data_IF_647216588253
#
_entry.id   IF_647216588253
#
_cell.length_a   1.000
_cell.length_b   1.000
_cell.length_c   1.000
_cell.angle_alpha   90.00
_cell.angle_beta   90.00
_cell.angle_gamma   90.00
#
_symmetry.space_group_name_H-M   'P 1'
#
loop_
_entity.id
_entity.type
_entity.pdbx_description
1 polymer ?
#
# COMPACT_ATOMS: atom_id res chain seq x y z
N UNK A 1 4.33 -19.64 7.11
CA UNK A 1 3.93 -18.36 6.93
C UNK A 1 4.23 -17.20 7.78
N UNK A 2 4.70 -15.85 7.42
CA UNK A 2 4.87 -14.94 8.47
C UNK A 2 3.64 -14.13 7.67
N UNK A 3 2.33 -13.66 8.44
CA UNK A 3 1.41 -12.98 7.64
C UNK A 3 1.21 -11.28 9.31
N UNK A 4 2.36 -11.52 10.04
CA UNK A 4 2.99 -10.65 11.13
C UNK A 4 3.41 -9.42 10.90
N UNK A 5 3.49 -7.97 11.25
CA UNK A 5 3.86 -6.95 11.40
C UNK A 5 3.93 -6.42 12.67
N UNK A 6 5.20 -5.66 12.97
CA UNK A 6 5.28 -4.55 14.13
C UNK A 6 5.40 -5.09 15.48
N UNK A 7 5.92 -4.45 16.08
CA UNK A 7 6.18 -4.91 17.47
C UNK A 7 5.30 -3.69 18.40
N UNK A 8 4.96 -2.67 17.65
CA UNK A 8 4.13 -1.69 18.81
C UNK A 8 2.72 -1.58 18.17
N UNK A 9 2.47 -0.95 17.20
CA UNK A 9 1.81 -1.13 16.11
C UNK A 9 1.35 -2.71 15.66
N UNK A 10 1.25 -3.76 16.21
CA UNK A 10 1.10 -5.17 15.52
C UNK A 10 0.02 -5.08 14.85
N UNK A 11 -0.12 -5.95 13.71
CA UNK A 11 -0.99 -6.51 12.81
C UNK A 11 -1.11 -7.69 12.69
N UNK A 12 -1.96 -8.40 12.43
CA UNK A 12 -1.70 -10.50 11.54
C UNK A 12 -3.05 -10.14 10.70
N UNK A 13 -2.39 -10.51 9.40
CA UNK A 13 -3.70 -10.72 8.05
C UNK A 13 -3.87 -12.48 8.20
N UNK A 14 -5.45 -12.50 7.95
CA UNK A 14 -6.06 -13.63 8.05
C UNK A 14 -6.83 -13.60 6.61
N UNK A 15 -6.87 -15.41 6.20
CA UNK A 15 -7.70 -15.10 5.02
C UNK A 15 -7.39 -15.32 3.96
N UNK A 16 -8.12 -16.11 2.93
CA UNK A 16 -7.95 -15.93 1.57
C UNK A 16 -8.66 -16.02 0.86
N UNK A 17 -8.78 -15.63 -0.63
CA UNK A 17 -9.67 -14.64 -1.56
C UNK A 17 -10.48 -15.23 -1.58
N UNK A 18 -11.00 -16.62 -1.54
CA UNK A 18 -12.33 -17.35 -1.98
C UNK A 18 -12.61 -18.10 -0.94
N UNK A 19 -11.44 -18.25 -0.06
CA UNK A 19 -12.14 -18.46 1.78
C UNK A 19 -13.53 -17.74 1.98
N UNK A 20 -13.80 -18.15 3.44
CA UNK A 20 -14.99 -17.43 3.53
C UNK A 20 -14.94 -15.83 4.28
N UNK A 21 -13.62 -15.51 4.49
CA UNK A 21 -13.55 -14.27 5.19
C UNK A 21 -11.93 -13.66 4.81
N UNK A 22 -11.85 -12.91 4.52
CA UNK A 22 -10.34 -12.28 5.15
C UNK A 22 -10.62 -10.83 6.34
N UNK A 23 -9.31 -11.10 6.86
CA UNK A 23 -9.22 -10.04 8.02
C UNK A 23 -7.95 -9.96 8.56
N UNK A 24 -7.88 -9.07 9.77
CA UNK A 24 -6.50 -8.25 10.56
C UNK A 24 -7.05 -8.45 11.93
N UNK A 25 -6.29 -8.80 12.50
CA UNK A 25 -6.37 -8.27 13.91
C UNK A 25 -4.95 -7.09 14.23
N UNK A 26 -5.33 -5.96 14.67
CA UNK A 26 -4.34 -4.86 14.88
C UNK A 26 -4.58 -4.97 16.48
N UNK A 27 -3.34 -5.09 17.03
CA UNK A 27 -3.11 -4.72 18.75
C UNK A 27 -1.76 -3.81 19.01
N UNK A 28 -2.22 -3.40 20.01
CA UNK A 28 -1.09 -2.46 20.86
C UNK A 28 -1.71 -0.83 20.20
N UNK A 29 -3.50 -0.58 19.74
CA UNK A 29 -4.06 0.42 19.89
C UNK A 29 -3.94 0.84 21.38
N UNK A 30 -3.59 2.40 21.68
CA UNK A 30 -4.38 2.86 23.14
C UNK A 30 -5.25 2.88 23.10
N UNK A 31 -6.06 2.29 24.48
CA UNK A 31 -7.31 2.94 24.94
C UNK A 31 -7.83 3.82 24.50
N UNK A 32 -9.04 4.01 24.08
CA UNK A 32 -9.91 5.42 24.30
C UNK A 32 -9.55 6.12 22.70
N UNK A 33 -8.35 5.62 21.95
CA UNK A 33 -8.18 6.06 20.43
C UNK A 33 -9.15 6.26 19.81
N UNK A 34 -9.80 7.00 18.80
CA UNK A 34 -10.67 7.45 17.97
C UNK A 34 -10.89 6.36 17.11
N UNK A 35 -11.90 5.50 17.02
CA UNK A 35 -12.09 4.92 15.57
C UNK A 35 -13.62 5.56 14.47
N UNK A 36 -13.12 6.15 13.79
CA UNK A 36 -14.00 7.08 12.75
C UNK A 36 -14.44 6.30 11.87
N UNK A 37 -15.75 5.32 12.22
CA UNK A 37 -16.12 4.59 10.98
C UNK A 37 -16.47 5.07 9.87
N UNK A 38 -17.17 5.94 9.52
CA UNK A 38 -17.00 6.53 8.22
C UNK A 38 -16.12 7.10 7.34
N UNK A 39 -14.64 7.89 8.41
CA UNK A 39 -13.72 7.61 7.69
C UNK A 39 -12.98 6.45 7.14
N UNK A 40 -13.39 5.56 7.86
CA UNK A 40 -12.36 4.25 7.73
C UNK A 40 -13.40 3.73 6.47
N UNK A 41 -14.71 3.37 6.46
CA UNK A 41 -15.52 3.10 4.94
C UNK A 41 -15.19 4.11 4.30
N UNK A 42 -14.46 5.11 3.94
CA UNK A 42 -14.34 6.12 2.97
C UNK A 42 -13.27 5.46 2.67
N UNK A 43 -12.16 4.87 3.14
CA UNK A 43 -10.55 4.21 2.74
C UNK A 43 -10.92 3.11 2.05
N UNK A 44 -11.88 2.41 2.90
CA UNK A 44 -12.37 1.12 2.18
C UNK A 44 -12.73 1.17 0.99
N UNK A 45 -13.97 2.23 0.40
CA UNK A 45 -14.30 2.28 -0.27
C UNK A 45 -13.49 3.00 -1.42
N UNK A 46 -12.57 3.73 -1.45
CA UNK A 46 -11.56 3.73 -2.23
C UNK A 46 -10.87 3.00 -3.13
N UNK A 47 -10.42 1.89 -1.77
CA UNK A 47 -9.65 0.57 -2.44
C UNK A 47 -11.28 -0.48 -3.07
N UNK A 48 -11.98 -0.56 -2.58
CA UNK A 48 -13.38 -1.60 -3.23
C UNK A 48 -13.22 -1.47 -4.74
N UNK A 49 -13.79 -2.83 -5.82
CA UNK A 49 -13.93 -2.71 -6.81
C UNK A 49 -15.09 -1.81 -6.99
N UNK A 50 -15.11 -1.69 -8.57
CA UNK A 50 -16.36 -0.63 -8.69
C UNK A 50 -16.40 0.49 -8.93
N UNK A 51 -17.03 0.90 -9.81
CA UNK A 51 -17.27 2.93 -9.78
C UNK A 51 -16.06 3.41 -10.81
N UNK A 52 -15.38 3.08 -11.61
CA UNK A 52 -14.65 3.79 -12.29
C UNK A 52 -14.60 2.41 -13.42
N UNK A 53 -14.75 3.24 -14.81
CA UNK A 53 -14.38 2.52 -16.25
C UNK A 53 -13.18 1.95 -16.21
N UNK A 54 -12.04 1.99 -15.58
CA UNK A 54 -11.10 1.67 -16.15
C UNK A 54 -10.71 0.07 -15.15
N UNK A 55 -11.62 0.35 -13.93
CA UNK A 55 -11.58 -0.77 -13.22
C UNK A 55 -12.58 -2.35 -13.38
N UNK A 56 -12.33 -3.31 -12.89
CA UNK A 56 -13.10 -4.52 -13.02
C UNK A 56 -14.89 -4.68 -12.74
N UNK A 57 -15.67 -4.86 -13.25
CA UNK A 57 -16.81 -5.15 -13.48
C UNK A 57 -17.61 -5.80 -11.92
N UNK A 58 -16.41 -6.07 -11.26
CA UNK A 58 -16.82 -6.45 -9.75
C UNK A 58 -17.27 -5.66 -8.90
N UNK A 59 -18.43 -6.07 -8.44
CA UNK A 59 -18.88 -4.97 -7.17
C UNK A 59 -18.62 -6.06 -5.52
N UNK A 60 -18.07 -5.30 -4.80
CA UNK A 60 -17.63 -5.93 -3.58
C UNK A 60 -17.53 -4.94 -2.94
N UNK A 61 -18.72 -4.67 -1.71
CA UNK A 61 -18.01 -3.37 -0.84
C UNK A 61 -17.18 -3.56 0.39
N UNK A 62 -16.54 -4.26 0.61
CA UNK A 62 -15.86 -4.56 1.24
C UNK A 62 -15.89 -4.02 2.62
N UNK A 63 -17.24 -4.37 3.31
CA UNK A 63 -17.73 -4.05 4.40
C UNK A 63 -17.22 -4.65 5.56
N UNK A 64 -16.43 -4.11 6.34
CA UNK A 64 -15.97 -4.35 7.51
C UNK A 64 -16.87 -4.74 8.77
N UNK A 65 -17.06 -5.40 9.33
CA UNK A 65 -17.08 -6.23 10.67
C UNK A 65 -16.21 -6.38 11.54
N UNK A 66 -16.47 -5.31 12.73
CA UNK A 66 -15.50 -5.16 13.72
C UNK A 66 -15.94 -6.27 14.57
N UNK A 67 -14.76 -7.33 15.43
CA UNK A 67 -15.25 -8.15 16.41
C UNK A 67 -15.14 -7.85 17.61
N UNK A 68 -13.77 -7.39 17.81
CA UNK A 68 -13.46 -7.05 19.18
C UNK A 68 -12.77 -5.45 19.23
N UNK A 69 -12.06 -5.39 20.11
CA UNK A 69 -11.38 -4.11 20.33
C UNK A 69 -11.88 -2.61 20.24
N UNK A 70 -13.15 -2.88 20.22
CA UNK A 70 -13.63 -1.37 19.35
C UNK A 70 -15.12 -1.67 20.90
N UNK A 71 -15.54 0.47 21.24
CA UNK A 71 -16.45 0.09 21.90
C UNK A 71 -16.97 1.79 21.50
N UNK A 72 -18.47 2.28 21.85
CA UNK A 72 -18.75 3.80 21.22
C UNK A 72 -18.05 4.35 20.38
N UNK A 73 -17.23 3.92 18.90
CA UNK A 73 -16.50 4.72 18.36
C UNK A 73 -14.66 4.72 19.04
N UNK A 74 -14.92 3.88 19.76
CA UNK A 74 -12.89 4.04 20.09
C UNK A 74 -12.62 2.75 20.62
N UNK A 75 -11.26 2.77 20.42
CA UNK A 75 -10.35 1.65 20.85
C UNK A 75 -10.39 0.96 22.25
N UNK A 76 -10.40 -0.30 23.01
CA UNK A 76 -10.87 -0.45 24.40
C UNK A 76 -9.46 -0.64 24.41
N UNK A 77 -8.21 -0.74 24.15
CA UNK A 77 -7.16 -1.57 24.36
C UNK A 77 -7.05 -3.04 24.66
N UNK A 78 -7.96 -3.87 24.30
CA UNK A 78 -7.68 -5.22 23.55
C UNK A 78 -7.55 -4.72 22.29
N UNK A 79 -7.09 -6.21 21.49
CA UNK A 79 -6.96 -6.16 20.23
C UNK A 79 -8.28 -6.18 19.08
N UNK A 80 -7.75 -5.23 17.84
CA UNK A 80 -9.40 -4.69 17.45
C UNK A 80 -9.49 -5.93 16.21
N UNK A 81 -10.21 -6.71 16.40
CA UNK A 81 -10.53 -7.72 15.31
C UNK A 81 -11.79 -7.11 14.51
N UNK A 82 -10.84 -7.21 12.61
CA UNK A 82 -11.61 -6.48 11.85
C UNK A 82 -11.80 -7.75 10.35
N UNK A 83 -13.24 -8.04 10.10
CA UNK A 83 -13.16 -9.07 9.03
C UNK A 83 -14.29 -8.73 8.34
N UNK A 84 -13.73 -9.22 6.98
CA UNK A 84 -14.38 -8.70 5.67
C UNK A 84 -15.02 -9.89 5.01
N UNK A 85 -16.31 -10.18 4.79
CA UNK A 85 -17.00 -11.92 4.41
C UNK A 85 -16.54 -11.39 3.09
N UNK A 86 -16.63 -12.56 2.09
CA UNK A 86 -16.59 -12.82 1.13
C UNK A 86 -17.41 -13.63 0.22
N UNK A 87 -17.95 -12.43 -0.13
CA UNK A 87 -20.07 -12.30 -0.92
C UNK A 87 -19.62 -12.88 -2.33
N UNK A 88 -18.57 -12.53 -3.27
CA UNK A 88 -18.66 -12.90 -4.13
C UNK A 88 -17.43 -13.79 -5.14
N UNK A 89 -18.00 -15.07 -4.29
CA UNK A 89 -16.75 -16.20 -4.72
C UNK A 89 -17.45 -16.96 -5.85
N UNK A 90 -16.75 -17.14 -7.54
CA UNK A 90 -17.38 -18.08 -8.27
C UNK A 90 -16.11 -19.19 -8.45
N UNK A 91 -16.47 -20.00 -7.16
CA UNK A 91 -14.98 -20.89 -7.28
C UNK A 91 -14.88 -22.09 -8.43
N UNK A 92 -15.90 -22.45 -9.32
CA UNK A 92 -16.12 -23.56 -10.37
C UNK A 92 -15.05 -22.98 -11.39
N UNK A 93 -14.73 -21.23 -12.09
CA UNK A 93 -14.14 -21.03 -12.59
C UNK A 93 -12.22 -21.09 -12.29
N UNK A 94 -11.96 -21.99 -11.38
CA UNK A 94 -10.40 -22.28 -10.61
C UNK A 94 -10.43 -23.55 -10.88
N UNK A 95 -10.96 -24.27 -10.76
CA UNK A 95 -11.03 -25.85 -10.53
C UNK A 95 -10.14 -26.89 -11.79
N UNK A 96 -10.63 -26.44 -13.22
CA UNK A 96 -9.62 -26.86 -14.12
C UNK A 96 -8.18 -26.01 -14.65
N UNK A 97 -7.73 -24.91 -14.01
CA UNK A 97 -6.70 -23.66 -13.62
C UNK A 97 -6.02 -24.09 -12.18
N UNK A 98 -6.24 -25.26 -11.43
CA UNK A 98 -5.61 -25.59 -10.33
C UNK A 98 -3.82 -26.02 -10.77
N UNK A 99 -3.58 -26.81 -11.93
CA UNK A 99 -2.48 -27.39 -11.71
C UNK A 99 -1.54 -26.55 -12.82
N UNK A 100 -2.17 -25.49 -13.97
CA UNK A 100 -1.79 -24.33 -14.70
C UNK A 100 -1.09 -23.57 -14.05
N UNK A 101 -0.09 -22.78 -13.73
CA UNK A 101 0.61 -21.74 -13.38
C UNK A 101 0.26 -20.58 -13.52
N UNK A 102 -0.22 -19.71 -13.34
CA UNK A 102 -0.29 -18.46 -14.41
C UNK A 102 1.25 -17.56 -14.47
N UNK A 103 1.53 -17.44 -15.24
CA UNK A 103 2.95 -16.63 -15.91
C UNK A 103 3.13 -15.45 -14.89
N UNK A 104 3.95 -15.11 -14.14
CA UNK A 104 3.92 -14.03 -13.34
C UNK A 104 3.17 -14.17 -11.68
N UNK A 105 2.46 -14.89 -11.80
CA UNK A 105 1.64 -15.08 -10.63
C UNK A 105 2.55 -15.72 -9.76
N UNK A 106 2.16 -15.96 -8.60
CA UNK A 106 2.68 -16.78 -7.59
C UNK A 106 2.55 -18.40 -6.94
N UNK A 107 1.40 -18.18 -8.36
CA UNK A 107 1.19 -19.79 -8.05
C UNK A 107 1.85 -20.76 -8.00
N UNK A 108 3.11 -20.94 -9.21
CA UNK A 108 3.84 -21.73 -9.02
C UNK A 108 5.04 -22.09 -7.48
N UNK A 109 5.33 -20.32 -7.14
CA UNK A 109 6.01 -20.22 -5.92
C UNK A 109 5.36 -21.04 -4.82
N UNK A 110 4.39 -20.22 -4.66
CA UNK A 110 3.51 -20.91 -3.72
C UNK A 110 3.29 -22.82 -3.48
N UNK A 111 2.79 -22.77 -4.86
CA UNK A 111 2.27 -24.50 -5.03
C UNK A 111 4.17 -25.11 -4.70
N UNK A 112 5.23 -24.82 -4.84
CA UNK A 112 6.31 -25.10 -4.21
C UNK A 112 6.63 -25.62 -2.88
N UNK A 113 6.31 -23.91 -2.13
CA UNK A 113 6.57 -23.64 -1.04
C UNK A 113 5.72 -24.01 -0.22
N UNK A 114 4.63 -24.67 -0.58
CA UNK A 114 3.46 -25.11 0.66
C UNK A 114 2.63 -26.06 -0.07
N UNK A 115 3.80 -27.03 -1.08
CA UNK A 115 3.57 -28.39 -1.44
C UNK A 115 2.35 -28.86 -1.49
N UNK A 116 1.80 -27.72 -2.24
CA UNK A 116 0.74 -27.94 -3.41
C UNK A 116 -0.98 -27.74 -2.19
N UNK A 117 -0.73 -27.31 -0.90
CA UNK A 117 -1.41 -27.41 0.31
C UNK A 117 -2.07 -25.46 0.32
N UNK A 118 -1.62 -25.10 -0.20
CA UNK A 118 -2.18 -23.63 -0.35
C UNK A 118 -3.42 -23.64 -0.74
N UNK A 119 -4.42 -22.53 -1.05
CA UNK A 119 -5.79 -22.21 -1.53
C UNK A 119 -5.26 -21.95 -3.11
N UNK A 120 -5.31 -22.64 -3.70
CA UNK A 120 -5.31 -21.70 -5.44
C UNK A 120 -6.39 -21.11 -6.05
N UNK A 121 -7.83 -20.65 -5.54
CA UNK A 121 -8.75 -20.04 -5.71
C UNK A 121 -8.56 -18.79 -5.59
N UNK A 122 -8.68 -17.95 -6.69
CA UNK A 122 -8.68 -16.27 -6.69
C UNK A 122 -7.22 -16.04 -6.33
N UNK A 123 -6.33 -17.08 -6.29
CA UNK A 123 -4.71 -16.70 -5.79
C UNK A 123 -4.76 -16.60 -4.57
N UNK A 124 -5.57 -17.45 -4.08
CA UNK A 124 -5.68 -17.39 -2.01
C UNK A 124 -4.99 -15.98 -0.92
N UNK A 125 -3.92 -16.92 -0.61
CA UNK A 125 -3.50 -15.67 0.39
C UNK A 125 -2.50 -14.54 -0.52
N UNK A 126 -2.16 -15.01 -1.76
CA UNK A 126 -1.48 -14.30 -2.70
C UNK A 126 -1.94 -12.63 -3.30
N UNK A 127 -3.74 -12.88 -3.23
CA UNK A 127 -4.51 -12.31 -3.98
C UNK A 127 -4.66 -10.86 -3.35
N UNK A 128 -4.40 -10.25 -4.47
CA UNK A 128 -4.45 -8.43 -4.06
C UNK A 128 -6.11 -8.26 -2.96
N UNK A 129 -6.30 -9.23 -3.09
CA UNK A 129 -7.71 -9.12 -1.95
C UNK A 129 -7.29 -8.62 -0.93
N UNK A 130 -6.23 -9.44 -0.27
CA UNK A 130 -5.71 -9.45 1.08
C UNK A 130 -4.73 -7.79 1.23
N UNK A 131 -5.47 -6.87 0.61
CA UNK A 131 -5.15 -5.48 0.71
C UNK A 131 -6.44 -4.48 1.53
N UNK A 132 -7.14 -5.19 1.16
CA UNK A 132 -8.63 -5.14 2.07
C UNK A 132 -7.82 -4.74 3.70
N UNK A 133 -7.88 -5.86 4.23
CA UNK A 133 -7.26 -5.52 5.45
C UNK A 133 -5.71 -4.52 6.11
N UNK A 134 -5.35 -4.61 5.49
CA UNK A 134 -4.37 -3.61 5.07
C UNK A 134 -4.87 -2.03 5.18
N UNK A 135 -5.80 -2.06 4.35
CA UNK A 135 -6.43 -0.52 4.12
C UNK A 135 -7.34 0.06 5.30
N UNK A 136 -7.91 -1.29 5.95
CA UNK A 136 -8.03 -1.34 7.26
C UNK A 136 -7.50 -0.69 8.40
N UNK A 137 -6.35 -1.69 8.74
CA UNK A 137 -5.19 -1.50 9.75
C UNK A 137 -5.08 -0.13 9.49
N UNK A 138 -4.32 0.88 8.05
CA UNK A 138 -3.79 1.81 7.56
C UNK A 138 -4.64 2.75 7.97
N UNK A 139 -6.08 2.60 7.57
CA UNK A 139 -7.11 3.72 8.18
C UNK A 139 -6.67 3.59 9.57
N UNK A 140 -7.06 3.08 10.34
CA UNK A 140 -6.81 3.08 11.80
C UNK A 140 -5.44 3.89 12.06
N UNK A 141 -4.33 3.96 12.03
CA UNK A 141 -3.23 4.32 12.05
C UNK A 141 -3.20 5.90 11.44
N UNK A 142 -3.87 6.29 10.31
CA UNK A 142 -3.57 7.55 9.88
C UNK A 142 -4.78 8.01 11.27
N UNK A 143 -5.66 7.38 11.38
CA UNK A 143 -6.95 8.13 12.49
C UNK A 143 -5.89 9.05 13.71
N UNK A 144 -4.91 8.11 14.27
CA UNK A 144 -3.65 7.83 15.23
C UNK A 144 -2.33 9.16 14.82
N UNK A 145 -2.19 9.17 13.53
CA UNK A 145 -1.14 10.02 13.18
C UNK A 145 -1.86 11.40 12.61
N UNK A 146 -3.11 11.44 12.85
CA UNK A 146 -3.81 12.85 12.18
C UNK A 146 -3.72 13.41 13.73
N UNK A 147 -4.05 13.03 14.81
CA UNK A 147 -3.88 13.37 16.11
C UNK A 147 -2.94 13.95 16.41
N UNK A 148 -1.35 13.58 15.95
CA UNK A 148 0.13 14.22 15.81
C UNK A 148 0.20 15.37 14.59
N UNK A 149 -0.65 15.88 14.07
CA UNK A 149 -0.51 16.51 12.88
C UNK A 149 -0.55 15.98 11.73
N UNK A 150 -0.06 14.29 11.75
CA UNK A 150 0.49 14.27 10.42
C UNK A 150 -0.10 13.50 9.29
N UNK A 151 -0.49 14.38 7.83
CA UNK A 151 -1.57 14.05 7.45
C UNK A 151 -0.54 13.00 5.86
N UNK A 152 -1.27 12.37 5.19
CA UNK A 152 -0.54 10.96 3.73
C UNK A 152 -1.52 11.30 2.90
N UNK A 153 -0.81 11.22 1.84
CA UNK A 153 -1.32 11.29 0.66
C UNK A 153 -0.72 10.74 -0.44
N UNK A 154 -1.42 10.11 -1.35
CA UNK A 154 -0.67 9.89 -2.82
C UNK A 154 -1.56 10.22 -3.92
N UNK A 155 -1.58 10.15 -5.44
CA UNK A 155 -1.34 9.92 -6.41
C UNK A 155 -0.49 9.13 -7.49
N UNK A 156 -1.82 9.06 -8.87
CA UNK A 156 -0.93 8.29 -9.91
C UNK A 156 0.07 8.75 -10.37
N UNK A 157 1.02 8.68 -10.17
CA UNK A 157 2.79 9.46 -10.75
C UNK A 157 2.84 8.83 -12.37
N UNK A 158 1.95 7.36 -12.69
CA UNK A 158 2.71 7.14 -13.98
C UNK A 158 1.40 6.05 -14.42
N UNK A 159 1.17 5.43 -15.24
CA UNK A 159 0.36 4.80 -16.21
C UNK A 159 1.03 4.22 -17.23
N UNK A 160 1.42 2.96 -17.41
CA UNK A 160 1.68 2.85 -19.03
C UNK A 160 3.08 3.75 -19.74
N UNK A 161 3.52 4.24 -19.22
CA UNK A 161 4.74 5.02 -19.37
C UNK A 161 3.93 6.65 -19.58
N UNK A 162 2.38 6.72 -19.18
CA UNK A 162 2.03 8.35 -19.40
C UNK A 162 2.38 8.58 -18.24
N UNK A 163 3.04 10.09 -17.51
CA UNK A 163 3.60 10.45 -16.38
C UNK A 163 2.41 11.55 -16.01
N UNK A 164 2.16 11.86 -14.85
CA UNK A 164 2.20 12.80 -13.96
C UNK A 164 3.16 13.79 -13.39
N UNK A 165 2.44 14.99 -13.02
CA UNK A 165 3.75 15.46 -12.26
C UNK A 165 3.99 15.13 -11.04
N UNK A 166 5.30 15.34 -10.51
CA UNK A 166 5.95 15.23 -8.75
C UNK A 166 5.13 16.13 -7.74
N UNK A 167 5.05 15.35 -6.56
CA UNK A 167 5.12 16.46 -5.93
C UNK A 167 6.05 16.94 -5.90
N UNK A 168 5.57 18.48 -5.14
CA UNK A 168 6.54 19.83 -4.71
C UNK A 168 7.52 19.17 -3.72
N UNK A 169 8.74 18.94 -3.59
CA UNK A 169 9.63 17.69 -2.87
C UNK A 169 9.21 18.74 -1.10
N UNK A 170 9.45 20.31 -1.14
CA UNK A 170 9.80 20.91 -0.51
C UNK A 170 8.20 21.72 -0.17
N UNK A 171 7.88 22.00 -1.03
CA UNK A 171 5.81 22.73 -0.53
C UNK A 171 4.52 22.17 -0.43
N UNK A 172 4.88 20.62 -0.80
CA UNK A 172 3.42 19.78 -0.34
C UNK A 172 3.19 19.81 1.14
N UNK A 173 1.91 19.83 0.72
CA UNK A 173 0.98 20.36 2.25
C UNK A 173 -0.08 19.34 2.34
N UNK A 174 -0.99 19.37 3.72
CA UNK A 174 -1.71 18.95 3.99
C UNK A 174 -3.43 19.20 3.14
N UNK A 175 -3.28 19.91 2.59
CA UNK A 175 -4.29 20.53 1.64
C UNK A 175 -4.65 19.97 0.65
N UNK A 176 -3.06 19.79 -0.29
CA UNK A 176 -2.28 18.70 -1.45
C UNK A 176 -3.15 17.49 -1.01
N UNK A 177 -2.64 16.63 -0.04
CA UNK A 177 -2.49 15.43 0.23
C UNK A 177 -4.15 15.32 0.04
N UNK A 178 -4.76 15.88 1.16
CA UNK A 178 -6.34 15.51 1.28
C UNK A 178 -7.33 15.98 0.28
N UNK A 179 -6.96 16.62 -0.87
CA UNK A 179 -7.47 16.70 -2.02
C UNK A 179 -7.32 15.84 -2.62
N UNK A 180 -5.91 14.64 -2.82
CA UNK A 180 -6.02 14.33 -3.56
C UNK A 180 -6.66 12.60 -3.13
N UNK A 181 -7.28 12.28 -1.79
CA UNK A 181 -7.91 11.21 -1.28
C UNK A 181 -9.34 11.47 -1.80
N UNK A 182 -9.76 12.28 -1.99
CA UNK A 182 -11.24 12.82 -2.82
C UNK A 182 -11.49 12.30 -3.87
N UNK A 183 -10.21 12.19 -4.95
CA UNK A 183 -10.05 11.27 -6.21
C UNK A 183 -10.19 9.73 -6.20
N UNK A 184 -10.69 8.98 -7.02
CA UNK A 184 -10.60 7.85 -7.68
C UNK A 184 -9.80 7.85 -8.14
N UNK A 185 -9.27 8.41 -9.02
CA UNK A 185 -7.94 9.28 -10.11
C UNK A 185 -7.06 9.94 -9.63
N UNK A 186 -6.76 10.20 -7.91
CA UNK A 186 -5.63 11.29 -7.53
C UNK A 186 -4.73 11.33 -8.92
N UNK A 187 -4.41 12.50 -9.45
CA UNK A 187 -3.56 13.43 -10.32
C UNK A 187 -3.20 14.83 -9.64
N UNK A 188 -1.97 15.17 -10.22
CA UNK A 188 -1.67 16.26 -9.37
C UNK A 188 -2.17 17.40 -10.58
N UNK A 189 -1.73 16.67 -12.00
CA UNK A 189 -2.23 17.72 -12.95
C UNK A 189 -3.61 16.73 -13.85
N UNK A 190 -4.80 17.46 -13.61
CA UNK A 190 -6.07 16.25 -14.56
C UNK A 190 -5.86 16.26 -16.03
N UNK A 191 -4.67 17.15 -16.43
CA UNK A 191 -4.80 16.80 -18.27
C UNK A 191 -4.34 15.33 -18.28
N UNK A 192 -4.10 15.16 -17.06
CA UNK A 192 -2.76 13.62 -17.88
C UNK A 192 -3.72 12.40 -17.21
N UNK A 193 -5.52 12.64 -17.03
CA UNK A 193 -6.29 11.73 -16.70
C UNK A 193 -6.48 11.23 -17.89
N UNK A 194 -6.98 12.10 -19.32
CA UNK A 194 -7.67 11.46 -20.45
C UNK A 194 -6.28 10.36 -20.96
N UNK A 195 -4.77 10.28 -21.05
CA UNK A 195 -4.00 9.51 -21.77
C UNK A 195 -3.85 8.77 -20.81
N UNK A 196 -3.66 8.83 -19.77
CA UNK A 196 -3.59 7.59 -18.65
C UNK A 196 -4.68 6.48 -18.97
N UNK A 197 -6.09 7.21 -19.39
CA UNK A 197 -7.46 6.03 -19.04
C UNK A 197 -7.60 5.74 -20.43
N UNK A 198 -6.79 6.03 -21.43
CA UNK A 198 -6.45 5.85 -22.65
C UNK A 198 -5.98 4.24 -22.84
N UNK A 199 -4.68 4.77 -22.12
CA UNK A 199 -3.70 3.54 -22.24
C UNK A 199 -4.47 2.36 -21.59
N UNK A 200 -5.02 2.83 -20.59
CA UNK A 200 -6.08 1.67 -19.74
C UNK A 200 -6.65 0.99 -20.71
N UNK A 201 -7.63 1.62 -21.25
CA UNK A 201 -8.57 1.12 -22.59
C UNK A 201 -7.67 0.10 -23.43
N UNK A 202 -6.53 0.80 -24.24
CA UNK A 202 -5.84 0.09 -25.15
C UNK A 202 -5.77 -1.33 -25.31
N UNK A 203 -4.96 -1.62 -23.60
CA UNK A 203 -4.51 -2.55 -22.92
C UNK A 203 -5.70 -3.79 -22.76
N UNK A 204 -6.77 -2.79 -22.09
CA UNK A 204 -8.54 -3.87 -22.18
C UNK A 204 -8.62 -4.48 -23.65
N UNK A 205 -8.74 -3.43 -24.41
CA UNK A 205 -9.13 -3.98 -25.85
C UNK A 205 -8.15 -4.74 -26.33
N UNK A 206 -6.58 -4.83 -25.87
CA UNK A 206 -5.73 -5.95 -26.44
C UNK A 206 -6.25 -7.34 -25.73
N UNK A 207 -6.67 -7.21 -24.77
CA UNK A 207 -7.03 -8.33 -23.93
C UNK A 207 -5.63 -8.73 -22.63
N UNK A 208 -5.06 -7.33 -22.43
CA UNK A 208 -4.53 -7.42 -21.57
C UNK A 208 -4.05 -6.32 -20.00
N UNK A 209 -3.01 -5.99 -19.86
CA UNK A 209 -2.95 -5.26 -18.53
C UNK A 209 -1.69 -4.35 -18.59
N UNK A 210 -2.05 -2.95 -17.78
CA UNK A 210 -0.47 -2.34 -17.68
C UNK A 210 -0.26 -2.06 -16.28
N UNK A 211 0.83 -1.87 -16.03
CA UNK A 211 0.77 -1.37 -14.77
C UNK A 211 0.84 0.53 -14.33
N UNK A 212 2.09 0.92 -13.13
CA UNK A 212 2.29 2.37 -13.00
C UNK A 212 3.21 2.69 -12.30
N UNK A 213 3.14 3.68 -11.43
CA UNK A 213 4.15 3.81 -10.57
C UNK A 213 2.91 5.39 -9.69
N UNK A 214 3.34 4.43 -8.15
CA UNK A 214 2.06 5.61 -7.41
C UNK A 214 3.41 6.56 -6.36
N UNK A 215 2.92 7.80 -6.45
CA UNK A 215 3.98 8.57 -5.64
C UNK A 215 2.74 8.71 -4.03
N UNK A 216 3.84 8.64 -3.19
CA UNK A 216 3.43 8.93 -1.71
C UNK A 216 3.69 10.13 -0.77
N UNK A 217 3.53 10.69 -0.11
CA UNK A 217 3.94 11.48 0.52
C UNK A 217 3.24 11.40 2.36
N UNK A 218 3.99 11.55 3.04
CA UNK A 218 3.47 12.03 4.46
C UNK A 218 4.18 13.64 4.69
N UNK A 219 3.50 14.52 5.51
CA UNK A 219 3.63 16.29 5.92
C UNK A 219 3.44 16.17 7.68
N UNK A 220 4.39 16.63 7.92
CA UNK A 220 3.83 16.75 9.71
C UNK A 220 4.85 15.81 10.27
N UNK A 221 5.70 14.73 10.13
CA UNK A 221 6.23 14.43 10.59
C UNK A 221 7.48 14.71 10.92
N UNK A 222 7.89 14.61 12.50
CA UNK A 222 9.09 15.68 13.33
C UNK A 222 10.37 15.28 12.64
N UNK A 223 11.36 15.83 12.93
CA UNK A 223 12.86 14.99 13.07
C UNK A 223 13.20 14.00 13.63
N UNK A 224 13.62 13.11 13.99
CA UNK A 224 13.79 12.13 14.92
C UNK A 224 12.94 11.01 14.81
N UNK A 225 12.04 10.61 14.20
CA UNK A 225 11.89 9.35 13.96
C UNK A 225 12.01 8.16 13.10
N UNK A 226 12.59 6.87 13.61
CA UNK A 226 13.06 5.64 12.79
C UNK A 226 14.28 5.63 14.01
N UNK A 227 15.35 4.90 13.37
CA UNK A 227 16.83 4.43 14.12
C UNK A 227 17.16 3.31 13.09
N UNK A 228 18.47 3.98 12.78
CA UNK A 228 19.51 3.67 11.60
C UNK A 228 19.68 1.73 11.67
N UNK A 229 19.71 1.64 10.85
CA UNK A 229 20.25 -0.22 9.93
C UNK A 229 18.75 -0.59 10.06
N UNK A 230 17.97 -1.55 10.68
CA UNK A 230 16.90 -2.44 10.48
C UNK A 230 15.90 -1.73 10.49
N UNK A 231 15.84 -1.01 11.68
CA UNK A 231 15.02 0.21 12.21
C UNK A 231 14.40 1.07 11.04
N UNK A 232 15.20 1.70 9.97
CA UNK A 232 15.01 2.93 9.60
C UNK A 232 13.76 2.99 8.45
N UNK A 233 13.19 4.32 8.52
CA UNK A 233 11.99 4.76 7.51
C UNK A 233 11.92 3.54 6.55
N UNK A 234 13.11 4.14 5.83
CA UNK A 234 13.20 3.16 4.24
C UNK A 234 13.07 1.53 4.23
N UNK A 235 13.59 1.44 5.49
CA UNK A 235 13.47 -0.34 5.33
C UNK A 235 12.12 -0.58 6.23
N UNK A 236 11.35 -0.06 6.96
CA UNK A 236 10.07 -0.20 7.27
C UNK A 236 9.09 0.06 6.22
N UNK A 237 9.33 1.07 5.71
CA UNK A 237 8.36 1.10 4.73
C UNK A 237 8.05 -0.08 3.40
N UNK A 238 9.82 0.02 2.82
CA UNK A 238 9.89 -1.25 2.07
C UNK A 238 9.25 -2.56 2.17
N UNK A 239 9.61 -3.24 3.71
CA UNK A 239 9.01 -3.85 3.88
C UNK A 239 7.93 -4.40 3.83
N UNK A 240 6.74 -3.06 4.18
CA UNK A 240 5.69 -3.17 4.10
C UNK A 240 4.71 -3.10 2.30
N UNK A 241 6.08 -1.77 1.60
CA UNK A 241 5.48 -1.88 0.18
C UNK A 241 5.32 -3.34 -0.79
N UNK A 242 7.12 -4.20 0.15
CA UNK A 242 6.84 -5.09 -0.84
C UNK A 242 6.09 -6.56 -0.57
N UNK A 243 5.25 -6.42 0.75
CA UNK A 243 4.18 -7.33 1.21
C UNK A 243 3.34 -7.26 0.17
N UNK A 244 2.76 -5.85 0.00
CA UNK A 244 1.57 -5.73 -1.24
C UNK A 244 2.50 -6.01 -2.74
N UNK A 245 1.04 -6.97 -2.65
CA UNK A 245 0.86 -8.48 -4.47
C UNK A 245 1.13 -6.87 -5.45
N UNK A 246 2.08 -7.33 -6.44
CA UNK A 246 2.71 -6.48 -7.47
C UNK A 246 3.51 -5.23 -7.19
N UNK A 247 3.90 -4.97 -6.06
CA UNK A 247 5.20 -3.86 -5.77
C UNK A 247 6.39 -4.48 -6.40
N UNK A 248 7.32 -4.11 -7.27
CA UNK A 248 8.53 -4.53 -8.00
C UNK A 248 9.64 -3.91 -7.68
N UNK A 249 9.44 -2.00 -7.57
CA UNK A 249 10.41 -0.90 -6.83
C UNK A 249 9.99 -0.32 -5.74
N UNK A 250 10.81 0.51 -4.95
CA UNK A 250 10.62 1.44 -4.16
C UNK A 250 11.58 2.40 -4.05
N UNK A 251 11.57 3.85 -4.24
CA UNK A 251 12.66 4.57 -4.16
C UNK A 251 11.81 5.79 -3.46
N UNK A 252 13.12 6.37 -2.40
CA UNK A 252 12.59 7.42 -1.68
C UNK A 252 13.53 8.67 -2.74
N UNK A 253 12.86 10.01 -2.42
CA UNK A 253 13.40 10.94 -2.55
C UNK A 253 13.20 10.80 -4.11
N UNK A 254 14.74 11.10 -5.27
CA UNK A 254 15.24 11.37 -6.56
C UNK A 254 15.43 10.19 -6.24
N UNK A 255 15.58 8.94 -5.64
CA UNK A 255 15.67 7.32 -5.33
C UNK A 255 16.82 6.66 -6.55
N UNK A 256 16.96 6.46 -7.78
CA UNK A 256 17.66 5.94 -8.68
C UNK A 256 18.50 7.04 -9.18
N UNK A 257 18.01 8.22 -9.43
CA UNK A 257 18.33 9.65 -10.20
C UNK A 257 19.47 10.43 -9.26
N UNK A 258 19.35 10.09 -7.68
CA UNK A 258 21.26 10.09 -6.93
C UNK A 258 22.32 9.69 -7.69
N UNK A 259 21.94 8.13 -7.86
CA UNK A 259 23.43 7.63 -8.47
C UNK A 259 24.01 8.30 -9.69
N UNK A 260 23.11 9.66 -10.30
CA UNK A 260 23.75 10.34 -11.49
C UNK A 260 24.15 11.67 -11.02
N UNK A 261 24.28 12.17 -10.07
CA UNK A 261 24.04 13.67 -8.84
C UNK A 261 25.89 13.45 -8.26
N UNK A 262 26.20 14.58 -8.35
CA UNK A 262 27.45 15.15 -7.62
C UNK A 262 26.68 15.26 -6.17
N UNK A 263 27.76 14.85 -5.42
CA UNK A 263 27.04 15.47 -3.84
C UNK A 263 26.66 16.90 -3.75
N UNK A 264 27.31 17.74 -4.11
CA UNK A 264 26.98 18.95 -4.15
C UNK A 264 25.92 19.38 -4.66
N UNK A 265 25.19 18.51 -5.41
CA UNK A 265 23.88 18.33 -6.12
C UNK A 265 22.56 17.72 -5.09
N UNK A 266 23.15 16.49 -4.81
CA UNK A 266 22.28 15.72 -3.97
C UNK A 266 22.06 15.99 -2.63
N UNK A 267 22.60 16.84 -2.05
CA UNK A 267 22.94 17.35 -0.85
C UNK A 267 21.36 18.30 -0.53
N UNK A 268 21.28 18.33 0.62
CA UNK A 268 19.75 18.81 0.75
C UNK A 268 20.35 19.76 1.92
N UNK A 269 20.35 21.17 1.84
CA UNK A 269 21.25 22.25 1.93
C UNK A 269 19.77 22.61 2.74
N UNK A 270 20.78 22.62 4.87
CA UNK A 270 19.66 22.79 5.81
C UNK A 270 19.67 24.57 5.99
N UNK A 271 17.93 25.08 6.69
CA UNK A 271 18.41 26.42 6.81
C UNK A 271 18.10 26.38 8.38
N UNK A 272 17.88 27.70 9.09
CA UNK A 272 16.96 27.59 10.26
C UNK A 272 15.71 28.66 9.79
N UNK A 273 14.58 28.15 10.43
CA UNK A 273 13.21 28.52 10.04
C UNK A 273 12.66 28.39 11.11
N UNK A 274 12.58 29.46 12.05
CA UNK A 274 12.68 30.28 13.29
C UNK A 274 13.26 29.27 14.50
N UNK A 275 12.44 28.65 14.83
CA UNK A 275 13.32 27.78 15.96
C UNK A 275 13.75 26.06 15.45
N UNK A 276 13.54 26.07 14.18
CA UNK A 276 13.57 24.90 13.55
C UNK A 276 14.29 24.79 12.68
N UNK A 277 14.75 23.53 11.99
CA UNK A 277 15.92 23.15 11.12
C UNK A 277 14.79 22.64 9.54
N UNK A 278 14.46 23.22 8.44
CA UNK A 278 14.13 22.88 7.58
C UNK A 278 15.02 22.45 5.95
N UNK A 279 14.87 22.12 4.72
CA UNK A 279 15.96 22.58 3.67
C UNK A 279 15.60 22.74 3.02
N UNK A 280 16.20 23.58 2.27
CA UNK A 280 16.40 23.82 0.86
C UNK A 280 15.72 22.89 -0.67
N UNK A 281 16.03 21.73 -0.25
CA UNK A 281 15.58 20.69 -1.20
C UNK A 281 15.22 19.38 -0.18
N UNK A 282 15.07 18.84 -1.22
CA UNK A 282 14.56 17.34 -0.37
C UNK A 282 15.11 16.13 -1.37
N UNK A 283 16.31 15.71 -2.16
CA UNK A 283 16.56 15.02 -2.88
C UNK A 283 16.40 13.13 -2.27
N UNK A 284 16.43 13.07 -0.79
CA UNK A 284 16.55 12.19 0.30
C UNK A 284 15.27 11.62 0.61
N UNK A 285 14.17 12.57 0.17
CA UNK A 285 12.55 12.36 0.35
C UNK A 285 12.37 12.21 1.78
N UNK A 286 12.65 12.97 2.85
CA UNK A 286 12.84 13.25 4.36
C UNK A 286 13.32 12.23 4.88
N UNK A 287 14.24 11.52 4.64
CA UNK A 287 15.05 11.04 5.60
C UNK A 287 16.33 10.89 5.15
N UNK A 288 17.33 10.71 6.04
CA UNK A 288 18.86 10.68 6.45
C UNK A 288 19.25 9.52 7.48
N UNK A 289 20.12 8.83 6.90
CA UNK A 289 20.57 8.47 7.89
C UNK A 289 19.46 7.12 8.61
N UNK A 290 18.40 6.71 7.89
CA UNK A 290 17.51 5.90 8.11
C UNK A 290 16.17 6.77 9.19
N UNK A 291 16.27 7.96 9.26
CA UNK A 291 15.87 9.11 10.63
C UNK A 291 14.95 9.63 9.86
N UNK A 292 13.73 10.15 10.26
CA UNK A 292 13.19 11.50 9.34
C UNK A 292 13.51 12.80 9.98
N UNK A 293 14.07 13.66 8.90
CA UNK A 293 14.54 14.76 9.01
C UNK A 293 13.86 16.13 9.01
N UNK A 294 12.70 16.28 9.30
CA UNK A 294 11.73 17.21 9.34
C UNK A 294 10.79 17.74 8.18
N UNK A 295 11.48 17.27 7.03
CA UNK A 295 10.71 17.46 5.19
C UNK A 295 9.66 16.36 5.28
N UNK A 296 8.57 16.56 4.60
CA UNK A 296 8.41 15.57 3.31
C UNK A 296 9.05 14.12 3.42
N UNK A 297 7.96 13.04 3.93
CA UNK A 297 8.71 11.59 3.34
C UNK A 297 7.78 11.25 2.50
N UNK A 298 8.75 11.16 1.28
CA UNK A 298 8.15 11.13 -0.11
C UNK A 298 8.75 9.87 -0.42
N UNK A 299 8.01 8.91 -1.30
CA UNK A 299 8.72 7.72 -1.80
C UNK A 299 7.63 7.38 -3.07
N UNK A 300 8.07 6.61 -3.91
CA UNK A 300 7.35 6.21 -4.92
C UNK A 300 7.70 4.59 -5.33
N UNK A 301 6.58 4.28 -5.72
CA UNK A 301 6.35 2.46 -5.56
C UNK A 301 5.90 1.96 -7.43
N UNK A 302 6.48 0.93 -8.10
CA UNK A 302 6.24 0.27 -8.71
C UNK A 302 5.49 -0.61 -9.02
N UNK A 303 3.59 -0.59 -9.48
CA UNK A 303 3.53 -1.71 -9.90
C UNK A 303 3.28 -2.35 -10.99
N UNK A 304 3.63 -3.72 -11.02
CA UNK A 304 3.52 -4.57 -12.34
C UNK A 304 2.24 -4.60 -12.90
N UNK A 305 2.15 -4.71 -14.24
CA UNK A 305 0.98 -5.36 -14.44
C UNK A 305 0.38 -6.56 -14.00
N UNK A 306 -0.80 -6.72 -14.15
CA UNK A 306 -1.78 -7.64 -13.20
C UNK A 306 -1.79 -9.03 -14.04
N UNK A 307 -0.85 -10.03 -13.53
CA UNK A 307 -0.53 -11.74 -14.71
C UNK A 307 -1.59 -12.24 -15.25
N UNK A 308 -2.91 -11.69 -14.68
CA UNK A 308 -4.14 -12.87 -15.31
C UNK A 308 -4.91 -11.73 -16.04
N UNK A 309 -4.51 -12.16 -17.22
CA UNK A 309 -4.77 -11.68 -19.22
C UNK A 309 -5.29 -12.45 -19.67
N UNK A 310 -6.68 -11.99 -20.50
CA UNK A 310 -6.83 -13.01 -21.49
C UNK A 310 -6.34 -13.61 -22.68
N UNK A 311 -5.38 -13.52 -23.15
CA UNK A 311 -3.75 -13.30 -24.17
C UNK A 311 -3.90 -14.97 -23.91
N UNK A 312 -4.08 -15.91 -24.65
CA UNK A 312 -2.83 -16.97 -24.56
C UNK A 312 -1.69 -17.17 -23.96
N UNK A 313 -1.17 -17.70 -22.93
CA UNK A 313 0.34 -17.70 -22.29
C UNK A 313 0.66 -18.97 -22.15
N UNK A 314 2.14 -18.72 -22.84
CA UNK A 314 2.85 -20.41 -22.40
C UNK A 314 2.74 -20.20 -20.72
N UNK A 315 2.99 -21.86 -20.57
CA UNK A 315 3.38 -21.82 -19.43
C UNK A 315 2.87 -23.42 -18.82
N UNK A 316 3.32 -23.93 -17.70
CA UNK A 316 3.34 -25.33 -17.08
C UNK A 316 2.06 -25.83 -16.62
N UNK A 317 1.82 -27.06 -16.94
CA UNK A 317 1.08 -28.40 -16.25
C UNK A 317 1.66 -28.93 -15.08
N UNK A 318 1.62 -28.60 -13.80
CA UNK A 318 2.52 -29.45 -12.95
C UNK A 318 1.89 -30.78 -12.48
N UNK A 319 0.75 -30.58 -12.94
CA UNK A 319 0.34 -32.36 -12.23
C UNK A 319 0.59 -33.27 -13.39
N UNK A 320 0.43 -33.13 -14.98
CA UNK A 320 0.85 -33.87 -16.19
C UNK A 320 2.48 -33.68 -16.71
N UNK A 321 3.44 -32.42 -15.66
CA UNK A 321 4.60 -32.13 -16.10
C UNK A 321 4.84 -32.15 -17.48
N UNK A 322 3.77 -31.07 -18.13
CA UNK A 322 3.81 -31.18 -19.59
C UNK A 322 3.90 -29.41 -19.26
N UNK A 323 4.64 -28.76 -21.20
CA UNK A 323 4.15 -27.40 -21.14
C UNK A 323 2.97 -27.59 -21.52
N UNK A 324 2.31 -26.04 -21.29
CA UNK A 324 1.00 -25.81 -22.02
C UNK A 324 0.62 -24.22 -22.16
N UNK A 325 -0.45 -24.32 -22.55
CA UNK A 325 -0.90 -23.05 -22.75
C UNK A 325 -2.00 -22.36 -22.03
N UNK A 326 -2.17 -21.27 -21.32
CA UNK A 326 -3.58 -20.54 -20.67
C UNK A 326 -4.10 -19.27 -20.50
N UNK A 327 -5.05 -19.17 -21.62
CA UNK A 327 -6.13 -18.73 -21.39
C UNK A 327 -6.89 -18.54 -20.10
N UNK A 328 -7.07 -17.03 -19.78
CA UNK A 328 -7.15 -16.99 -18.51
C UNK A 328 -8.71 -16.21 -18.76
N UNK A 329 -10.21 -17.09 -18.90
CA UNK A 329 -11.49 -15.80 -19.03
C UNK A 329 -11.62 -15.63 -17.42
N UNK A 330 -12.22 -14.44 -17.74
CA UNK A 330 -12.55 -13.70 -16.42
C UNK A 330 -12.89 -12.32 -16.29
N UNK A 331 -13.13 -11.40 -15.17
CA UNK A 331 -13.14 -10.09 -15.29
C UNK A 331 -11.58 -9.54 -14.35
N UNK A 332 -10.91 -9.46 -15.16
CA UNK A 332 -9.74 -8.69 -14.26
C UNK A 332 -9.34 -7.61 -14.07
N UNK A 333 -8.43 -6.61 -13.65
CA UNK A 333 -8.57 -5.25 -13.78
C UNK A 333 -7.41 -5.27 -14.69
N UNK A 334 -7.50 -4.43 -15.97
CA UNK A 334 -6.65 -3.73 -16.88
C UNK A 334 -5.47 -3.15 -16.45
N UNK A 335 -5.62 -2.57 -14.93
CA UNK A 335 -4.82 -1.50 -14.28
C UNK A 335 -5.37 -1.48 -13.01
N UNK A 336 -4.43 -2.01 -11.71
CA UNK A 336 -4.71 -1.83 -10.40
C UNK A 336 -4.51 -0.52 -9.88
N UNK A 337 -3.85 0.48 -10.44
CA UNK A 337 -2.65 1.87 -9.97
C UNK A 337 -4.01 2.18 -9.30
N UNK A 338 -5.02 3.02 -10.03
CA UNK A 338 -5.84 3.47 -8.95
C UNK A 338 -6.12 3.52 -7.64
N UNK A 339 -6.43 1.95 -7.35
CA UNK A 339 -6.76 1.22 -6.71
C UNK A 339 -5.92 1.17 -5.12
N UNK A 340 -4.70 0.76 -6.14
CA UNK A 340 -3.28 0.55 -5.16
C UNK A 340 -3.21 2.28 -4.26
N UNK A 341 -3.60 3.12 -4.83
CA UNK A 341 -3.01 4.29 -4.63
C UNK A 341 -2.98 4.18 -3.08
N UNK A 342 -4.16 4.48 -2.51
CA UNK A 342 -4.87 3.90 -1.18
C UNK A 342 -4.43 2.92 0.00
N UNK A 343 -3.43 1.84 -0.79
CA UNK A 343 -2.89 0.79 -0.20
C UNK A 343 -1.65 1.32 0.21
N UNK A 344 -0.70 2.15 -1.15
CA UNK A 344 0.67 2.69 -0.51
C UNK A 344 0.15 3.97 0.69
N UNK A 345 -0.89 4.53 0.69
CA UNK A 345 -0.93 5.37 1.88
C UNK A 345 -1.22 4.45 2.62
N UNK A 346 -1.94 3.73 2.68
CA UNK A 346 -2.06 2.64 4.36
C UNK A 346 -0.71 2.07 4.57
N UNK A 347 0.20 1.88 3.56
CA UNK A 347 1.50 0.82 4.30
C UNK A 347 2.49 2.17 4.90
N UNK A 348 2.58 3.28 4.05
CA UNK A 348 2.94 4.57 4.97
C UNK A 348 2.23 4.96 6.12
N UNK A 349 1.43 4.69 6.40
CA UNK A 349 0.59 4.89 7.92
C UNK A 349 1.10 3.95 8.94
N UNK A 350 0.88 3.40 8.60
CA UNK A 350 1.19 1.64 9.53
C UNK A 350 2.77 1.49 10.34
N UNK A 351 3.38 1.89 8.69
CA UNK A 351 4.69 2.35 9.14
C UNK A 351 5.16 3.45 9.86
N UNK A 352 4.82 4.39 9.87
CA UNK A 352 4.99 5.50 10.94
C UNK A 352 4.28 5.57 12.07
N UNK A 353 3.14 4.93 11.81
CA UNK A 353 2.52 4.94 13.19
C UNK A 353 3.42 4.03 14.00
N UNK A 354 3.90 2.92 13.46
CA UNK A 354 4.76 1.65 14.18
C UNK A 354 6.31 2.83 14.90
N UNK A 355 6.94 3.20 13.84
CA UNK A 355 7.82 3.89 14.52
C UNK A 355 7.81 5.00 15.31
N UNK A 356 6.62 5.89 15.14
CA UNK A 356 6.37 6.99 16.45
C UNK A 356 6.08 6.46 17.49
N UNK A 357 5.64 5.37 17.81
CA UNK A 357 5.37 4.63 19.06
C UNK A 357 6.08 3.60 19.86
N UNK A 358 7.31 3.45 18.52
CA UNK A 358 8.43 2.62 18.80
C UNK A 358 9.87 3.98 19.55
N UNK A 359 9.47 5.18 19.46
CA UNK A 359 10.44 6.52 19.68
C UNK A 359 9.82 7.26 20.81
N UNK A 360 8.64 6.82 20.98
CA UNK A 360 7.50 7.26 21.99
C UNK A 360 7.74 6.06 23.50
N UNK A 361 7.86 5.26 22.93
CA UNK A 361 8.41 3.95 24.15
C UNK A 361 9.87 4.40 24.74
N UNK A 362 10.85 5.11 23.61
CA UNK A 362 12.23 5.25 24.00
C UNK A 362 11.93 6.81 24.88
N UNK A 363 11.53 7.44 24.33
CA UNK A 363 11.19 9.06 24.70
C UNK A 363 11.09 8.83 26.28
N UNK A 364 9.90 8.23 26.31
CA UNK A 364 9.54 8.10 27.94
C UNK A 364 10.05 7.09 28.94
N UNK A 365 10.85 6.50 28.86
CA UNK A 365 11.82 6.22 29.28
C UNK A 365 13.18 6.99 29.83
N UNK A 366 13.57 8.15 28.71
CA UNK A 366 14.59 9.29 28.66
C UNK A 366 13.78 10.35 29.50
N UNK A 367 13.01 10.66 29.39
CA UNK A 367 12.12 11.97 30.01
C UNK A 367 11.94 12.02 31.37
N UNK A 368 13.82 12.81 31.90
CA UNK A 368 14.10 12.61 33.09
C UNK A 368 15.33 12.58 33.53
N UNK A 369 16.60 12.01 32.44
CA UNK A 369 17.46 11.78 32.83
C UNK A 369 18.38 13.15 31.63
N UNK A 370 17.42 13.68 30.82
CA UNK A 370 18.37 14.75 30.57
C UNK A 370 18.22 16.15 31.32
N UNK A 371 17.48 16.03 32.53
CA UNK A 371 17.57 17.91 32.95
C UNK A 371 18.69 18.01 33.81
#
# INVERSE_FOLDING_TARGET
MRANFGEHFKLTIFGESHGPAIGVVVDGLPAGARLDEDYIAGQMARRAPGGDPTATARKEADAVRILSGAMNGRATGAPLCAMIENTNTRSGDYASMAARMRPGHADYAGYVKYRGMNDPRGGGHFSGRLTAPLVFAGSVARLLLREKGIEIGAHIAAIAGERDARFDPVGVDARTLCGLARSRFPLLNPEKEAPMRRAVAEARAAQDSVGGVIECAAVGVRAGVGSPFFGSVESVVSQLAFSVPAVKAIAFGDGMELAEMRGSEANDAMRMDGDGVTCESNHNGGVTGGITNGMPVIFRAAIKPTPSIARAQRTVDVAKRENAVLEIAGRHDPCIVPRAVVVMESILAIALCELEMDDAAQRALTEGVCT
#
